data_IF_662016087171
#
_entry.id   IF_662016087171
#
_cell.length_a   1.000
_cell.length_b   1.000
_cell.length_c   1.000
_cell.angle_alpha   90.00
_cell.angle_beta   90.00
_cell.angle_gamma   90.00
#
_symmetry.space_group_name_H-M   'P 1'
#
loop_
_entity.id
_entity.type
_entity.pdbx_description
1 polymer ?
#
# COMPACT_ATOMS: atom_id res chain seq x y z
N UNK A 1 14.90 16.04 -6.43
CA UNK A 1 14.48 15.26 -5.02
C UNK A 1 13.33 15.15 -4.80
N UNK A 2 12.70 14.20 -4.61
CA UNK A 2 11.68 13.44 -4.38
C UNK A 2 11.36 12.47 -3.65
N UNK A 3 9.98 12.27 -2.90
CA UNK A 3 9.73 10.92 -1.52
C UNK A 3 8.96 10.29 -2.66
N UNK A 4 8.97 8.89 -2.47
CA UNK A 4 7.52 7.76 -3.16
C UNK A 4 7.61 7.10 -2.19
N UNK A 5 6.82 6.52 -1.66
CA UNK A 5 5.90 5.63 -1.08
C UNK A 5 5.17 4.65 -1.90
N UNK A 6 5.28 3.33 -0.82
CA UNK A 6 5.14 2.21 -1.02
C UNK A 6 4.34 1.55 0.19
N UNK A 7 3.41 0.47 -0.21
CA UNK A 7 3.45 -0.84 0.74
C UNK A 7 3.95 -1.83 0.73
N UNK A 8 3.40 -2.96 2.08
CA UNK A 8 3.78 -4.38 1.86
C UNK A 8 4.37 -5.10 0.54
N UNK A 9 6.00 -5.43 0.51
CA UNK A 9 6.39 -6.04 -0.58
C UNK A 9 6.91 -7.19 -0.27
N UNK A 10 6.27 -8.06 0.73
CA UNK A 10 6.67 -9.28 1.22
C UNK A 10 8.11 -10.10 1.12
N UNK A 11 9.22 -9.59 0.98
CA UNK A 11 10.26 -9.90 0.25
C UNK A 11 10.32 -10.31 -1.21
N UNK A 12 10.83 -11.93 -1.24
CA UNK A 12 10.86 -12.54 -2.37
C UNK A 12 9.49 -12.95 -2.67
N UNK A 13 8.73 -12.62 -2.10
CA UNK A 13 7.03 -12.50 -2.59
C UNK A 13 6.48 -11.16 -3.86
N UNK A 14 6.93 -10.02 -3.72
CA UNK A 14 6.32 -9.24 -4.28
C UNK A 14 7.14 -8.35 -4.43
N UNK A 15 8.44 -8.45 -4.24
CA UNK A 15 9.50 -7.50 -4.07
C UNK A 15 10.16 -7.09 -5.97
N UNK A 16 9.86 -8.05 -6.81
CA UNK A 16 9.44 -7.64 -8.55
C UNK A 16 8.36 -6.64 -8.60
N UNK A 17 7.61 -6.11 -7.93
CA UNK A 17 6.82 -5.15 -8.00
C UNK A 17 7.32 -3.92 -8.53
N UNK A 18 8.97 -4.00 -7.84
CA UNK A 18 9.46 -2.96 -8.00
C UNK A 18 10.26 -2.61 -8.80
N UNK A 19 10.54 -3.83 -10.27
CA UNK A 19 11.03 -3.89 -11.21
C UNK A 19 10.37 -2.69 -12.02
N UNK A 20 11.69 -2.35 -12.96
CA UNK A 20 11.12 -1.32 -13.79
C UNK A 20 10.56 -1.73 -14.96
N UNK A 21 10.29 -3.03 -15.08
CA UNK A 21 8.77 -3.20 -16.08
C UNK A 21 7.46 -3.20 -15.32
N UNK A 22 6.99 -3.63 -14.44
CA UNK A 22 6.21 -3.12 -12.95
C UNK A 22 6.01 -1.51 -12.68
N UNK A 23 7.17 -1.02 -12.35
CA UNK A 23 7.72 0.51 -11.67
C UNK A 23 7.75 1.18 -12.79
N UNK A 24 7.17 1.80 -13.38
CA UNK A 24 7.98 2.77 -14.70
C UNK A 24 8.26 4.29 -14.01
N UNK A 25 7.53 4.72 -12.95
CA UNK A 25 8.19 5.83 -12.37
C UNK A 25 9.39 5.57 -11.96
N UNK A 26 10.53 4.53 -11.49
CA UNK A 26 11.25 4.05 -10.99
C UNK A 26 12.75 4.65 -11.81
N UNK A 27 12.36 4.22 -13.52
CA UNK A 27 13.05 4.67 -14.19
C UNK A 27 13.59 6.18 -14.30
N UNK A 28 12.66 7.20 -14.02
CA UNK A 28 12.66 8.26 -13.75
C UNK A 28 13.57 9.15 -12.52
N UNK A 29 13.77 8.07 -11.60
CA UNK A 29 14.34 8.24 -9.90
C UNK A 29 15.87 8.83 -10.39
N UNK A 30 16.35 9.22 -9.61
CA UNK A 30 18.04 9.40 -9.38
C UNK A 30 18.33 9.07 -7.51
N UNK A 31 19.49 9.73 -7.18
CA UNK A 31 20.54 9.33 -5.93
C UNK A 31 20.20 10.17 -5.08
N UNK A 32 19.04 11.15 -5.34
CA UNK A 32 18.47 11.84 -4.60
C UNK A 32 17.28 11.82 -4.13
N UNK A 33 16.52 10.90 -4.73
CA UNK A 33 15.18 10.40 -4.47
C UNK A 33 14.84 9.24 -3.22
N UNK A 34 13.91 9.52 -2.73
CA UNK A 34 13.55 8.43 -1.97
C UNK A 34 12.68 7.27 -2.03
N UNK A 35 12.62 5.98 -2.33
CA UNK A 35 11.84 5.28 -1.78
C UNK A 35 11.52 4.43 -0.31
N UNK A 36 10.05 5.19 0.39
CA UNK A 36 9.59 4.35 1.27
C UNK A 36 8.74 3.64 1.62
N UNK A 37 8.82 2.11 1.96
CA UNK A 37 7.90 1.41 2.17
C UNK A 37 7.71 1.27 3.28
N UNK A 38 6.28 0.94 3.62
CA UNK A 38 5.39 0.91 4.59
C UNK A 38 5.38 0.03 5.49
N UNK A 39 6.42 -0.84 5.91
CA UNK A 39 6.44 -2.22 6.66
C UNK A 39 6.20 -3.57 5.54
N UNK A 40 6.05 -4.61 5.82
CA UNK A 40 6.85 -6.07 5.26
C UNK A 40 7.46 -5.70 4.07
N UNK A 41 8.06 -5.35 4.80
CA UNK A 41 9.78 -4.91 3.91
C UNK A 41 10.18 -6.30 3.52
N UNK A 42 10.02 -7.27 4.37
CA UNK A 42 10.34 -8.71 3.87
C UNK A 42 11.54 -9.30 3.58
N UNK A 43 12.31 -8.44 3.34
CA UNK A 43 14.10 -8.80 2.86
C UNK A 43 14.48 -8.99 4.43
N UNK A 44 15.18 -9.80 5.14
CA UNK A 44 15.66 -10.22 6.37
C UNK A 44 15.29 -11.30 7.00
N UNK A 45 13.72 -11.83 6.69
CA UNK A 45 12.82 -12.64 7.17
C UNK A 45 13.90 -14.14 7.83
N UNK A 46 14.97 -14.76 6.83
CA UNK A 46 15.15 -15.72 7.54
C UNK A 46 15.84 -15.45 8.49
N UNK A 47 16.18 -16.41 9.50
CA UNK A 47 16.96 -16.66 10.19
C UNK A 47 18.75 -15.60 10.07
N UNK A 48 19.14 -16.28 8.84
CA UNK A 48 20.60 -16.01 7.83
C UNK A 48 19.82 -15.57 7.14
N UNK A 49 20.87 -14.97 6.32
CA UNK A 49 20.74 -14.43 4.81
C UNK A 49 20.57 -15.48 3.83
N UNK A 50 19.89 -15.55 3.08
CA UNK A 50 19.14 -16.40 1.57
C UNK A 50 19.99 -15.96 0.82
N UNK A 51 20.34 -17.01 -0.76
CA UNK A 51 20.90 -16.56 -1.47
C UNK A 51 20.02 -15.44 -2.53
N UNK A 52 18.66 -15.70 -2.29
CA UNK A 52 17.47 -14.66 -2.75
C UNK A 52 17.43 -13.42 -2.30
N UNK A 53 17.44 -13.30 -0.93
CA UNK A 53 17.44 -12.11 0.11
C UNK A 53 18.54 -11.21 -0.48
N UNK A 54 19.92 -12.09 -0.50
CA UNK A 54 21.13 -10.94 -1.20
C UNK A 54 20.78 -10.30 -2.32
N UNK A 55 20.55 -11.27 -3.34
CA UNK A 55 20.01 -10.36 -4.97
C UNK A 55 19.34 -9.74 -5.42
N UNK A 56 18.10 -9.48 -4.29
CA UNK A 56 17.20 -8.57 -3.86
C UNK A 56 18.02 -7.14 -3.29
N UNK A 57 19.07 -7.78 -2.11
CA UNK A 57 19.77 -6.40 -1.49
C UNK A 57 20.23 -5.60 -2.58
N UNK A 58 21.45 -6.70 -3.20
CA UNK A 58 22.13 -6.10 -4.56
C UNK A 58 21.35 -5.47 -5.28
N UNK A 59 20.13 -5.74 -5.74
CA UNK A 59 19.55 -5.29 -7.00
C UNK A 59 19.02 -3.73 -6.25
N UNK A 60 18.06 -4.10 -5.17
CA UNK A 60 17.84 -2.46 -4.44
C UNK A 60 18.59 -1.40 -4.19
N UNK A 61 20.25 -2.37 -3.64
CA UNK A 61 20.77 -1.28 -3.76
C UNK A 61 22.03 -0.67 -5.04
N UNK A 62 21.70 -1.32 -6.37
CA UNK A 62 22.06 -0.68 -7.51
C UNK A 62 20.68 0.19 -8.45
N UNK A 63 19.60 0.14 -7.60
CA UNK A 63 18.65 0.99 -8.21
C UNK A 63 19.32 2.63 -7.63
N UNK A 64 18.82 4.06 -8.51
CA UNK A 64 19.63 5.00 -8.70
C UNK A 64 18.97 5.58 -7.21
N UNK A 65 17.96 5.56 -6.61
CA UNK A 65 17.29 6.06 -5.27
C UNK A 65 17.81 5.22 -4.53
N UNK A 66 17.34 5.54 -2.86
CA UNK A 66 17.84 5.70 -1.52
C UNK A 66 16.31 4.99 -1.12
N UNK A 67 16.81 3.66 -0.51
CA UNK A 67 15.28 2.76 0.15
C UNK A 67 15.12 2.82 1.27
N UNK A 68 14.30 3.32 1.56
CA UNK A 68 13.77 3.89 3.37
C UNK A 68 13.04 2.74 3.55
N UNK A 69 12.91 1.85 4.59
CA UNK A 69 11.40 1.54 5.46
C UNK A 69 10.99 1.25 6.82
N UNK A 70 9.74 1.31 7.19
CA UNK A 70 9.41 0.94 8.48
C UNK A 70 9.50 -0.42 8.88
N UNK A 71 9.95 -1.01 9.69
CA UNK A 71 8.72 -2.27 10.07
C UNK A 71 7.62 -2.61 9.94
N UNK A 72 6.86 -3.79 9.52
CA UNK A 72 5.01 -4.43 9.68
C UNK A 72 5.60 -5.22 10.77
N UNK A 73 4.31 -6.15 10.37
CA UNK A 73 4.19 -7.54 11.62
C UNK A 73 4.95 -8.90 10.96
N UNK A 74 5.11 -8.59 9.43
CA UNK A 74 6.02 -10.07 8.52
C UNK A 74 7.39 -9.63 8.89
N UNK A 75 8.28 -9.07 9.58
CA UNK A 75 9.72 -8.95 9.84
C UNK A 75 10.16 -9.99 10.92
N UNK A 76 11.51 -10.38 10.48
CA UNK A 76 12.45 -10.95 11.56
C UNK A 76 12.84 -10.13 12.66
N UNK A 77 12.39 -9.32 13.88
CA UNK A 77 12.70 -8.38 14.89
C UNK A 77 14.19 -8.92 15.07
N UNK A 78 14.55 -10.25 15.45
CA UNK A 78 16.05 -10.49 15.83
C UNK A 78 16.96 -9.60 15.17
N UNK A 79 16.89 -9.58 13.70
CA UNK A 79 17.67 -9.11 12.71
C UNK A 79 17.65 -7.75 12.88
N UNK A 80 16.46 -7.46 12.64
CA UNK A 80 16.12 -5.79 12.68
C UNK A 80 16.68 -5.36 14.12
N UNK A 81 16.58 -5.71 15.13
CA UNK A 81 16.98 -5.37 16.20
C UNK A 81 18.80 -5.26 16.14
N UNK A 82 19.43 -6.03 15.65
CA UNK A 82 20.89 -6.63 15.63
C UNK A 82 21.21 -5.61 14.45
N UNK A 83 20.89 -5.06 13.51
CA UNK A 83 21.07 -4.06 12.40
C UNK A 83 22.35 -3.27 12.95
N UNK A 84 23.65 -2.53 12.42
CA UNK A 84 23.94 -1.22 12.92
C UNK A 84 23.16 -0.38 12.51
N UNK A 85 23.54 0.73 13.32
CA UNK A 85 22.69 1.91 13.98
C UNK A 85 23.75 3.40 13.50
N UNK A 86 22.92 3.68 12.48
CA UNK A 86 23.61 4.91 12.03
C UNK A 86 22.87 6.17 12.35
N UNK A 87 23.23 7.40 12.13
CA UNK A 87 22.23 8.57 11.96
C UNK A 87 21.97 8.85 10.91
N UNK A 88 21.03 9.16 10.56
CA UNK A 88 20.77 9.71 8.58
C UNK A 88 19.28 10.45 9.07
N UNK A 89 18.99 11.80 8.13
CA UNK A 89 17.80 12.36 7.97
C UNK A 89 17.33 12.47 9.59
N UNK A 90 18.55 13.00 10.09
CA UNK A 90 17.94 13.79 12.24
C UNK A 90 18.21 12.78 13.11
N UNK A 91 18.09 11.67 12.75
CA UNK A 91 17.58 10.08 14.08
C UNK A 91 18.49 9.20 13.55
N UNK A 92 18.36 7.91 14.46
CA UNK A 92 18.77 6.44 14.24
C UNK A 92 18.07 6.56 13.06
N UNK A 93 19.34 5.18 12.08
CA UNK A 93 18.46 4.25 11.54
C UNK A 93 19.31 3.45 11.62
N UNK A 94 18.59 1.78 11.53
CA UNK A 94 18.82 0.50 10.98
C UNK A 94 19.56 0.28 9.56
N UNK A 95 20.92 0.26 9.18
CA UNK A 95 21.63 0.02 7.98
C UNK A 95 21.69 -1.05 7.81
N UNK A 96 21.08 -1.39 6.19
CA UNK A 96 21.17 -2.90 5.62
C UNK A 96 23.02 -2.62 4.61
N UNK A 97 22.36 -1.73 3.91
CA UNK A 97 23.48 -0.76 3.13
C UNK A 97 23.71 0.70 3.07
N UNK A 98 24.62 1.11 2.19
CA UNK A 98 24.98 2.61 1.84
C UNK A 98 23.59 3.17 2.05
N UNK A 99 22.58 2.26 0.59
CA UNK A 99 21.64 2.68 0.22
C UNK A 99 20.09 2.30 1.20
N UNK A 100 20.31 1.51 1.54
CA UNK A 100 19.14 0.90 2.44
C UNK A 100 18.61 0.44 3.87
N UNK A 101 17.93 2.11 4.30
CA UNK A 101 18.10 2.09 5.66
C UNK A 101 16.40 1.64 6.42
N UNK A 102 16.43 1.31 7.62
CA UNK A 102 15.24 0.81 8.46
C UNK A 102 15.18 2.29 9.04
N UNK A 103 13.78 3.06 9.17
CA UNK A 103 13.21 3.99 9.51
C UNK A 103 12.98 3.08 11.49
N UNK A 104 13.56 3.68 12.42
CA UNK A 104 13.23 2.93 13.39
C UNK A 104 11.66 3.86 13.90
N UNK A 105 11.33 2.92 15.13
CA UNK A 105 9.69 3.15 15.34
C UNK A 105 10.07 4.72 16.36
N UNK A 106 8.93 5.34 16.26
CA UNK A 106 8.47 7.08 17.04
C UNK A 106 9.47 8.32 17.01
N UNK A 107 10.12 8.39 16.04
CA UNK A 107 10.88 9.28 15.37
C UNK A 107 10.09 10.05 14.58
N UNK A 108 10.66 11.52 14.80
CA UNK A 108 10.21 12.36 13.55
C UNK A 108 11.03 12.90 12.43
N UNK A 109 11.48 12.09 11.66
CA UNK A 109 13.12 12.47 10.50
C UNK A 109 12.53 13.34 9.83
N UNK A 110 13.87 14.22 9.63
CA UNK A 110 13.90 15.02 8.12
C UNK A 110 13.90 14.49 6.96
N UNK A 111 13.13 14.32 5.95
CA UNK A 111 13.48 13.69 4.71
C UNK A 111 12.94 14.66 3.60
N UNK A 112 13.63 15.01 2.27
CA UNK A 112 13.32 16.07 1.61
C UNK A 112 12.41 17.26 2.20
N UNK A 113 13.37 18.02 3.29
CA UNK A 113 12.67 18.98 4.32
C UNK A 113 11.70 18.58 4.99
N UNK A 114 11.05 17.86 4.73
CA UNK A 114 9.38 17.68 5.63
C UNK A 114 10.10 16.67 6.67
N UNK A 115 9.39 17.01 7.74
CA UNK A 115 8.88 16.48 9.19
C UNK A 115 7.98 15.19 9.21
N UNK A 116 8.47 14.38 8.66
CA UNK A 116 8.45 12.77 8.87
C UNK A 116 8.46 11.75 9.69
N UNK A 117 7.06 11.56 10.43
CA UNK A 117 6.56 10.96 11.80
C UNK A 117 6.60 9.27 11.43
N UNK A 118 7.34 8.83 11.75
CA UNK A 118 7.21 7.64 11.00
C UNK A 118 6.96 6.22 12.32
N UNK A 119 6.20 5.32 12.00
CA UNK A 119 5.92 4.23 13.29
C UNK A 119 5.54 2.76 12.15
N UNK A 120 6.43 1.66 12.57
CA UNK A 120 6.49 0.42 12.33
C UNK A 120 5.61 -0.68 13.52
N UNK A 121 5.28 -1.50 13.41
CA UNK A 121 4.34 -2.81 13.70
C UNK A 121 3.08 -2.90 13.78
N UNK A 122 2.33 -3.95 14.02
CA UNK A 122 0.81 -4.40 14.01
C UNK A 122 1.09 -5.86 14.45
N UNK A 123 -0.34 -6.26 14.92
CA UNK A 123 -0.45 -7.31 15.33
C UNK A 123 -1.15 -8.73 14.23
N UNK A 124 -0.27 -9.69 13.97
CA UNK A 124 -0.73 -10.92 13.20
C UNK A 124 -1.54 -11.58 14.23
N UNK A 125 -2.73 -11.68 13.00
CA UNK A 125 -4.28 -12.34 13.36
C UNK A 125 -3.55 -13.81 13.22
N UNK A 126 -3.24 -14.32 12.48
CA UNK A 126 -2.64 -15.74 12.59
C UNK A 126 -1.53 -16.10 12.87
N UNK A 127 -0.87 -15.46 14.44
CA UNK A 127 0.06 -15.49 15.31
C UNK A 127 -0.39 -16.88 15.75
N UNK A 128 -1.34 -17.59 15.92
CA UNK A 128 -1.63 -19.01 16.58
C UNK A 128 -1.60 -19.80 15.80
N UNK A 129 -1.07 -19.81 14.70
CA UNK A 129 -0.83 -20.73 13.59
C UNK A 129 0.99 -20.73 13.43
N UNK A 130 1.27 -19.48 14.03
CA UNK A 130 2.78 -19.25 13.82
C UNK A 130 3.92 -19.97 15.08
N UNK A 131 5.54 -19.74 15.07
CA UNK A 131 6.30 -20.40 15.44
C UNK A 131 7.10 -18.89 16.37
N UNK A 132 7.02 -18.67 17.53
CA UNK A 132 7.77 -17.77 18.11
C UNK A 132 9.19 -17.59 18.07
N UNK A 133 9.62 -16.49 17.22
CA UNK A 133 11.41 -16.47 17.06
C UNK A 133 11.57 -17.15 16.22
N UNK A 134 10.79 -17.86 14.75
CA UNK A 134 10.97 -18.52 13.77
C UNK A 134 10.03 -17.33 12.55
N UNK A 135 9.06 -17.35 12.69
CA UNK A 135 7.82 -17.37 11.82
C UNK A 135 7.14 -16.07 12.56
N UNK A 136 7.21 -15.67 13.54
CA UNK A 136 6.15 -14.45 14.29
C UNK A 136 7.52 -14.38 15.49
N UNK A 137 7.23 -12.61 15.65
CA UNK A 137 7.60 -12.67 17.53
C UNK A 137 7.28 -11.40 17.58
N UNK A 138 7.04 -11.54 19.61
CA UNK A 138 6.25 -10.30 19.90
C UNK A 138 6.44 -9.14 19.98
N UNK A 139 7.91 -9.06 19.43
CA UNK A 139 8.31 -7.41 18.75
C UNK A 139 7.67 -6.67 17.56
N UNK A 140 6.87 -7.51 16.92
CA UNK A 140 5.84 -7.06 16.03
C UNK A 140 4.88 -5.94 16.34
N UNK A 141 4.77 -5.86 17.73
CA UNK A 141 4.01 -5.16 18.69
C UNK A 141 5.24 -3.93 19.73
N UNK A 142 5.20 -3.11 19.14
CA UNK A 142 6.15 -1.81 19.85
C UNK A 142 6.16 -1.87 21.00
N UNK A 143 7.28 -1.91 21.59
CA UNK A 143 7.41 -1.47 23.32
C UNK A 143 6.66 -0.21 23.75
N UNK A 144 6.63 -0.35 25.02
CA UNK A 144 6.33 1.19 25.83
C UNK A 144 7.33 1.96 24.99
N UNK A 145 8.54 1.61 25.58
CA UNK A 145 9.51 2.79 25.21
C UNK A 145 9.57 3.42 23.90
N UNK A 146 8.91 2.35 23.01
CA UNK A 146 8.62 3.09 21.70
C UNK A 146 7.64 3.81 21.01
N UNK A 147 6.38 3.07 22.23
CA UNK A 147 5.51 4.40 22.45
C UNK A 147 5.32 5.73 22.94
N UNK A 148 6.30 5.58 24.04
CA UNK A 148 6.78 7.22 24.68
C UNK A 148 7.05 8.16 23.95
N UNK A 149 8.16 7.13 23.13
CA UNK A 149 9.46 7.98 22.39
C UNK A 149 8.42 8.46 21.19
N UNK A 150 7.92 7.72 20.46
CA UNK A 150 6.60 8.54 19.50
C UNK A 150 6.18 9.87 20.26
N UNK A 151 5.39 9.70 21.50
CA UNK A 151 4.85 10.75 21.72
C UNK A 151 5.49 11.88 22.43
N UNK A 152 7.33 11.61 22.84
CA UNK A 152 7.93 12.64 22.72
C UNK A 152 8.72 13.41 21.90
N UNK A 153 8.91 12.44 20.74
CA UNK A 153 9.57 13.14 19.30
C UNK A 153 7.93 13.95 18.84
N UNK A 154 7.05 13.66 19.06
CA UNK A 154 6.02 14.77 18.60
C UNK A 154 5.78 15.98 19.64
N UNK A 155 5.96 15.83 20.60
CA UNK A 155 6.36 16.89 21.53
C UNK A 155 7.04 17.89 20.95
N UNK A 156 8.24 17.36 20.57
CA UNK A 156 9.63 18.22 20.37
C UNK A 156 9.08 18.88 18.98
N UNK A 157 8.16 18.27 18.18
CA UNK A 157 7.75 19.17 16.77
C UNK A 157 6.66 19.75 17.21
N UNK A 158 6.27 20.30 18.03
CA UNK A 158 4.74 20.94 18.98
C UNK A 158 3.86 20.35 17.80
N UNK A 159 3.71 18.71 17.95
CA UNK A 159 2.69 18.35 17.56
C UNK A 159 2.15 18.55 16.15
N UNK A 160 3.10 19.44 15.15
CA UNK A 160 2.96 19.48 13.48
C UNK A 160 4.09 18.97 12.89
N UNK A 161 3.97 17.88 11.83
CA UNK A 161 4.58 16.97 10.97
C UNK A 161 3.85 17.27 9.54
N UNK A 162 4.93 16.96 8.65
CA UNK A 162 4.36 17.30 7.60
C UNK A 162 3.57 15.80 6.78
N UNK A 163 4.51 14.67 7.07
CA UNK A 163 3.91 13.45 6.80
C UNK A 163 3.61 12.36 7.93
N UNK A 164 2.69 11.41 8.26
CA UNK A 164 2.87 10.14 8.99
C UNK A 164 2.86 8.96 8.07
N UNK A 165 3.99 8.32 7.85
CA UNK A 165 3.99 7.00 7.48
C UNK A 165 4.01 5.50 9.02
N UNK A 166 3.00 4.71 8.62
CA UNK A 166 2.84 3.54 9.60
C UNK A 166 2.41 2.50 8.86
N UNK A 167 2.83 1.70 9.21
CA UNK A 167 2.39 -0.17 8.88
C UNK A 167 1.03 -0.24 8.90
N UNK A 168 0.46 0.07 10.39
CA UNK A 168 -1.19 -0.71 11.24
C UNK A 168 -1.86 1.12 10.42
N UNK A 169 -3.19 1.13 10.54
CA UNK A 169 -4.00 2.22 10.23
C UNK A 169 -4.11 2.88 11.83
N UNK A 170 -4.48 4.32 12.57
CA UNK A 170 -5.30 4.26 13.58
C UNK A 170 -6.76 3.64 13.65
N UNK A 171 -7.33 2.81 14.65
CA UNK A 171 -8.00 1.59 15.04
C UNK A 171 -9.78 2.80 14.56
N UNK A 172 -9.78 4.18 14.86
CA UNK A 172 -10.78 4.78 14.25
C UNK A 172 -11.06 4.94 12.84
N UNK A 173 -9.88 4.77 11.93
CA UNK A 173 -9.28 4.73 10.26
C UNK A 173 -10.10 3.46 9.61
N UNK A 174 -9.83 2.21 10.72
CA UNK A 174 -9.87 1.33 10.32
C UNK A 174 -11.59 0.66 10.00
N UNK A 175 -11.88 1.47 11.62
CA UNK A 175 -13.48 1.09 11.19
C UNK A 175 -14.10 1.89 10.24
N UNK A 176 -13.47 3.23 9.45
CA UNK A 176 -14.26 3.44 8.15
C UNK A 176 -13.62 2.58 7.63
N UNK A 177 -12.61 2.20 6.92
CA UNK A 177 -12.46 1.94 5.85
C UNK A 177 -13.22 0.27 5.90
N UNK A 178 -13.36 -0.56 6.78
CA UNK A 178 -14.32 -1.36 6.85
C UNK A 178 -15.84 -0.74 6.56
N UNK A 179 -16.50 0.10 6.84
CA UNK A 179 -17.74 0.82 6.76
C UNK A 179 -17.98 1.22 5.41
N UNK A 180 -16.88 1.54 4.82
CA UNK A 180 -16.54 2.20 3.57
C UNK A 180 -16.68 0.89 2.56
N UNK A 181 -16.40 -0.23 2.45
CA UNK A 181 -16.01 -1.39 2.47
C UNK A 181 -14.58 -1.66 1.13
N UNK A 182 -13.56 -0.59 1.64
CA UNK A 182 -12.27 -0.79 1.05
C UNK A 182 -11.56 -2.32 1.47
N UNK A 183 -12.23 -2.81 2.72
CA UNK A 183 -11.72 -3.98 3.13
C UNK A 183 -12.56 -4.89 3.09
N UNK A 184 -12.42 -5.92 2.06
CA UNK A 184 -13.69 -6.57 1.85
C UNK A 184 -13.86 -7.97 2.87
N UNK A 185 -13.68 -7.37 3.67
CA UNK A 185 -14.18 -8.41 4.92
C UNK A 185 -15.44 -8.15 5.30
N UNK A 186 -16.76 -8.65 5.32
CA UNK A 186 -17.70 -8.44 5.87
C UNK A 186 -18.12 -9.11 7.66
N UNK A 187 -16.21 -8.27 8.47
CA UNK A 187 -16.46 -8.47 9.90
C UNK A 187 -17.60 -7.57 9.96
N UNK A 188 -18.30 -7.81 11.22
CA UNK A 188 -18.84 -6.94 12.11
C UNK A 188 -17.74 -6.24 12.90
N UNK A 189 -18.38 -4.98 12.84
CA UNK A 189 -17.19 -3.60 13.43
C UNK A 189 -17.05 -4.83 15.35
N UNK A 190 -17.48 -5.18 15.51
CA UNK A 190 -17.45 -5.61 17.06
C UNK A 190 -15.90 -6.72 16.90
N UNK A 191 -15.90 -7.70 16.04
CA UNK A 191 -15.31 -8.36 15.24
C UNK A 191 -13.72 -8.12 15.13
N UNK A 192 -13.47 -6.75 14.37
CA UNK A 192 -12.20 -6.18 14.40
C UNK A 192 -11.50 -6.58 15.34
N UNK A 193 -9.72 -7.10 15.05
CA UNK A 193 -9.30 -6.88 16.13
C UNK A 193 -8.51 -5.59 16.77
N UNK A 194 -8.85 -5.55 17.89
CA UNK A 194 -8.38 -4.60 18.63
C UNK A 194 -6.60 -4.74 18.69
N UNK A 195 -5.80 -4.10 17.82
CA UNK A 195 -4.36 -4.00 17.55
C UNK A 195 -4.04 -2.79 18.62
N UNK A 196 -3.41 -3.62 19.40
CA UNK A 196 -2.61 -2.17 20.50
C UNK A 196 -2.29 -0.59 19.47
N UNK A 197 -1.46 -1.69 18.14
CA UNK A 197 -0.50 -0.11 17.47
C UNK A 197 -2.03 0.69 17.69
N UNK A 198 -2.71 0.19 16.67
CA UNK A 198 -3.79 1.00 16.22
C UNK A 198 -4.09 1.48 17.44
N UNK A 199 -4.81 1.63 18.28
CA UNK A 199 -5.17 1.95 19.37
C UNK A 199 -4.40 2.63 20.01
N UNK A 200 -2.67 2.67 19.71
CA UNK A 200 -1.99 3.82 20.18
C UNK A 200 -1.98 5.14 19.16
N UNK A 201 -1.94 4.45 17.75
CA UNK A 201 -2.28 5.49 17.09
C UNK A 201 -3.97 6.28 17.39
N UNK A 202 -4.93 5.78 17.19
CA UNK A 202 -5.84 6.63 18.23
C UNK A 202 -5.56 7.89 18.87
N UNK A 203 -4.89 7.39 19.94
CA UNK A 203 -4.44 8.56 21.02
C UNK A 203 -3.71 9.95 20.53
N UNK A 204 -3.00 9.92 19.44
CA UNK A 204 -2.04 10.54 18.69
C UNK A 204 -2.82 11.55 17.97
N UNK A 205 -4.35 10.87 17.09
CA UNK A 205 -4.99 11.74 16.28
C UNK A 205 -5.56 12.75 16.65
N UNK A 206 -6.06 13.10 17.93
CA UNK A 206 -6.64 14.20 18.77
C UNK A 206 -5.68 15.43 18.66
N UNK A 207 -4.69 14.88 18.37
CA UNK A 207 -3.22 16.61 18.98
C UNK A 207 -2.59 16.66 17.71
N UNK A 208 -2.21 15.63 17.27
CA UNK A 208 -0.85 15.21 15.78
C UNK A 208 -1.83 16.20 14.63
N UNK A 209 -1.49 17.55 14.19
CA UNK A 209 -1.61 17.98 13.00
C UNK A 209 -0.37 17.68 11.58
N UNK A 210 -0.94 16.86 11.00
CA UNK A 210 -0.30 16.31 9.45
C UNK A 210 -0.77 17.03 8.25
N UNK A 211 -0.33 16.58 7.22
CA UNK A 211 -0.60 16.98 5.76
C UNK A 211 -1.31 15.63 5.20
N UNK A 212 -1.08 14.47 5.38
CA UNK A 212 -1.35 13.71 5.02
C UNK A 212 -0.79 12.02 5.44
N UNK A 213 -1.30 11.19 6.34
CA UNK A 213 -0.89 9.94 6.89
C UNK A 213 -0.73 8.46 5.51
N UNK A 214 -0.03 8.13 5.56
CA UNK A 214 0.04 7.00 4.65
C UNK A 214 0.36 5.94 5.57
N UNK A 215 -0.55 4.76 4.72
CA UNK A 215 -0.36 3.53 6.13
C UNK A 215 -0.39 1.69 4.83
N UNK A 216 0.30 1.42 4.79
CA UNK A 216 -0.11 -0.50 4.54
C UNK A 216 -0.68 -1.42 5.29
N UNK A 217 -0.03 -2.79 5.64
CA UNK A 217 -0.57 -3.48 6.27
C UNK A 217 -2.15 -4.39 5.71
N UNK A 218 -2.81 -3.21 5.30
CA UNK A 218 -4.49 -4.27 5.28
C UNK A 218 -4.38 -4.44 3.81
N UNK A 219 -3.36 -4.59 2.72
CA UNK A 219 -3.39 -5.12 1.28
C UNK A 219 -4.71 -4.15 0.43
N UNK A 220 -5.08 -3.25 1.10
CA UNK A 220 -5.27 -2.37 0.15
C UNK A 220 -5.01 -0.99 -0.45
N UNK A 221 -5.18 -0.81 -1.74
CA UNK A 221 -5.21 0.57 -2.16
C UNK A 221 -5.93 1.78 -2.16
N UNK A 222 -5.82 2.54 -1.82
CA UNK A 222 -6.87 4.10 -1.70
C UNK A 222 -6.64 5.57 -2.14
N UNK A 223 -7.37 5.70 -3.03
CA UNK A 223 -7.02 7.26 -3.23
C UNK A 223 -7.03 8.02 -1.65
N UNK A 224 -6.70 9.61 -1.18
CA UNK A 224 -6.64 9.77 -0.15
C UNK A 224 -8.16 9.99 -0.10
N UNK A 225 -8.35 9.76 1.65
CA UNK A 225 -10.15 10.08 1.73
C UNK A 225 -9.52 10.67 3.18
N UNK A 226 -10.66 11.44 3.61
CA UNK A 226 -10.59 12.29 5.24
C UNK A 226 -11.61 11.32 6.08
N UNK A 227 -11.48 11.24 7.32
CA UNK A 227 -12.32 10.42 7.79
C UNK A 227 -12.67 11.63 9.19
N UNK A 228 -13.82 11.67 8.92
CA UNK A 228 -14.88 12.83 9.95
C UNK A 228 -14.66 12.36 11.58
N UNK A 229 -13.49 12.30 12.05
CA UNK A 229 -13.30 12.08 13.75
C UNK A 229 -12.83 13.83 13.85
N UNK A 230 -12.90 14.18 15.29
CA UNK A 230 -12.25 15.76 15.46
C UNK A 230 -11.28 15.71 15.43
N UNK A 231 -10.56 16.11 14.06
CA UNK A 231 -9.15 16.47 13.20
C UNK A 231 -9.65 16.32 12.17
N UNK A 232 -9.39 16.95 11.32
CA UNK A 232 -9.08 16.88 9.62
C UNK A 232 -7.81 16.55 9.15
N UNK A 233 -8.00 14.92 9.49
CA UNK A 233 -6.47 14.32 8.70
C UNK A 233 -7.48 13.85 7.34
N UNK A 234 -6.11 13.84 6.08
CA UNK A 234 -5.87 13.07 5.31
C UNK A 234 -5.37 11.48 5.01
N UNK A 235 -6.06 10.44 5.05
CA UNK A 235 -5.62 9.56 5.05
C UNK A 235 -5.43 8.45 3.66
N UNK A 236 -4.45 7.68 3.62
CA UNK A 236 -4.33 6.65 2.24
C UNK A 236 -3.65 5.67 2.92
N UNK A 237 -4.49 4.58 2.14
CA UNK A 237 -3.70 2.80 2.35
C UNK A 237 -3.29 2.74 0.90
N UNK A 238 -1.56 2.50 1.14
CA UNK A 238 -0.96 1.90 0.50
C UNK A 238 -0.62 0.22 -0.13
N UNK A 239 -0.72 -0.67 -0.70
CA UNK A 239 -0.52 -1.71 -1.17
C UNK A 239 0.51 -1.87 -2.16
N UNK A 240 0.16 -2.18 -3.73
CA UNK A 240 1.47 -2.53 -3.95
C UNK A 240 1.63 -0.93 -5.27
N UNK A 241 1.13 -0.22 -5.85
CA UNK A 241 1.48 1.00 -6.46
C UNK A 241 2.63 2.12 -5.32
N UNK A 242 3.45 2.52 -6.19
CA UNK A 242 4.43 3.52 -5.75
C UNK A 242 4.01 5.24 -6.43
N UNK A 243 3.68 5.59 -5.43
CA UNK A 243 2.74 7.07 -5.50
C UNK A 243 3.91 8.04 -4.82
N UNK A 244 4.22 9.15 -5.83
CA UNK A 244 4.82 10.25 -5.06
C UNK A 244 4.01 10.97 -3.92
N UNK A 245 4.52 11.52 -2.81
CA UNK A 245 4.80 12.26 -2.13
C UNK A 245 4.63 13.98 -2.68
N UNK A 246 3.49 14.32 -3.17
CA UNK A 246 2.88 15.59 -3.87
C UNK A 246 3.12 16.61 -2.46
N UNK A 247 3.81 18.47 -3.13
CA UNK A 247 3.45 19.03 -2.33
C UNK A 247 2.16 19.28 -3.23
N UNK A 248 1.12 19.53 -1.28
CA UNK A 248 -0.56 19.41 -2.43
C UNK A 248 -0.85 20.59 -3.18
N UNK A 249 -1.10 20.31 -4.60
CA UNK A 249 -1.95 21.19 -5.07
C UNK A 249 -3.26 21.61 -3.80
N UNK A 250 -3.29 22.12 -3.00
CA UNK A 250 -4.23 22.86 -2.27
C UNK A 250 -5.49 23.72 -3.17
N UNK A 251 -5.85 22.99 -4.06
CA UNK A 251 -6.79 23.93 -5.24
C UNK A 251 -7.97 22.56 -5.56
N UNK A 252 -8.59 21.71 -4.78
CA UNK A 252 -9.67 21.14 -5.24
C UNK A 252 -10.82 22.21 -4.12
N UNK A 253 -10.97 23.05 -4.81
CA UNK A 253 -12.68 23.16 -4.75
C UNK A 253 -13.40 21.73 -4.29
N UNK A 254 -14.41 22.19 -3.60
CA UNK A 254 -15.44 20.97 -3.41
C UNK A 254 -16.07 20.30 -4.65
N UNK A 255 -15.70 19.21 -5.64
CA UNK A 255 -16.50 19.12 -6.74
C UNK A 255 -18.00 18.85 -6.62
N UNK A 256 -18.07 20.19 -7.15
CA UNK A 256 -19.68 20.32 -7.32
C UNK A 256 -20.10 19.33 -7.81
N UNK A 257 -21.06 18.39 -6.61
CA UNK A 257 -21.76 17.08 -7.13
C UNK A 257 -22.77 17.60 -8.39
N UNK A 258 -22.41 17.25 -9.37
CA UNK A 258 -23.45 17.52 -10.62
C UNK A 258 -24.29 15.89 -10.37
N UNK A 259 -25.14 15.85 -9.42
CA UNK A 259 -25.51 14.72 -9.56
C UNK A 259 -26.26 14.14 -11.20
N UNK A 260 -25.27 13.61 -11.88
CA UNK A 260 -25.53 12.73 -12.93
C UNK A 260 -25.52 11.16 -12.38
N UNK A 261 -26.97 10.36 -12.72
CA UNK A 261 -26.75 9.09 -12.05
C UNK A 261 -25.77 8.35 -13.54
N UNK A 262 -25.20 7.91 -13.33
CA UNK A 262 -24.30 6.83 -14.02
C UNK A 262 -24.96 5.79 -13.25
N UNK A 263 -25.03 5.01 -13.82
CA UNK A 263 -24.73 3.26 -13.21
C UNK A 263 -23.18 3.09 -12.85
N UNK A 264 -23.66 2.87 -11.68
CA UNK A 264 -21.92 2.23 -11.08
C UNK A 264 -21.38 0.73 -12.25
N UNK A 265 -20.47 0.86 -12.10
CA UNK A 265 -20.21 -0.29 -13.18
C UNK A 265 -20.37 -2.15 -12.57
N UNK A 266 -20.11 -1.76 -11.24
CA UNK A 266 -21.00 -2.99 -10.68
C UNK A 266 -22.42 -3.13 -11.39
N UNK A 267 -23.52 -2.33 -11.36
CA UNK A 267 -24.07 -2.42 -11.83
C UNK A 267 -24.19 -3.07 -13.52
N UNK A 268 -23.56 -2.16 -14.30
CA UNK A 268 -23.21 -2.41 -15.28
C UNK A 268 -22.93 -4.52 -15.65
N UNK A 269 -21.74 -4.82 -14.76
CA UNK A 269 -21.23 -6.01 -14.90
C UNK A 269 -22.26 -6.79 -14.52
N UNK A 270 -23.24 -6.62 -13.51
CA UNK A 270 -24.58 -7.20 -13.14
C UNK A 270 -25.59 -7.65 -13.72
N UNK A 271 -25.48 -6.57 -14.84
CA UNK A 271 -26.68 -6.33 -15.70
C UNK A 271 -26.28 -7.36 -17.31
N UNK A 272 -24.99 -7.35 -17.28
CA UNK A 272 -24.46 -7.61 -18.78
C UNK A 272 -24.49 -8.96 -19.01
N UNK A 273 -24.99 -9.82 -19.79
CA UNK A 273 -24.51 -10.99 -19.84
C UNK A 273 -23.70 -12.14 -21.03
N UNK A 274 -23.11 -10.56 -21.92
CA UNK A 274 -22.49 -10.67 -22.58
C UNK A 274 -20.88 -9.89 -22.94
N UNK A 275 -19.88 -10.84 -23.11
CA UNK A 275 -18.58 -9.86 -23.22
C UNK A 275 -18.43 -8.98 -24.17
N UNK A 276 -19.11 -9.19 -25.43
CA UNK A 276 -18.74 -8.58 -26.67
C UNK A 276 -19.85 -7.60 -26.43
N UNK A 277 -21.01 -7.35 -25.67
CA UNK A 277 -21.54 -6.32 -25.55
C UNK A 277 -21.11 -5.64 -24.43
N UNK A 278 -20.32 -5.94 -23.83
CA UNK A 278 -19.85 -5.39 -22.23
C UNK A 278 -18.80 -4.54 -23.16
N UNK A 279 -18.08 -4.81 -24.29
CA UNK A 279 -16.91 -4.02 -24.76
C UNK A 279 -17.75 -3.13 -25.35
N UNK A 280 -18.48 -3.40 -26.28
CA UNK A 280 -18.97 -2.52 -27.54
C UNK A 280 -19.77 -1.29 -27.11
N UNK A 281 -20.11 -1.56 -25.68
CA UNK A 281 -20.78 -0.37 -24.88
C UNK A 281 -20.07 0.43 -23.59
N UNK A 282 -19.07 -0.29 -23.12
CA UNK A 282 -18.53 0.00 -22.01
C UNK A 282 -17.26 -0.37 -21.80
N UNK A 283 -16.22 -0.43 -23.11
CA UNK A 283 -14.98 -0.74 -23.26
C UNK A 283 -13.83 0.48 -23.07
N UNK A 284 -14.73 1.64 -23.34
CA UNK A 284 -14.09 2.71 -22.90
C UNK A 284 -13.57 2.97 -21.50
N UNK A 285 -14.53 2.77 -20.61
CA UNK A 285 -14.76 2.58 -19.44
C UNK A 285 -14.06 1.89 -18.32
N UNK A 286 -14.34 0.21 -19.25
CA UNK A 286 -13.22 -0.85 -18.72
C UNK A 286 -12.11 -0.13 -19.10
N UNK A 287 -11.30 -0.01 -20.04
CA UNK A 287 -10.33 -0.16 -20.53
C UNK A 287 -9.57 1.15 -19.17
N UNK A 288 -10.12 1.90 -19.05
CA UNK A 288 -9.82 3.43 -18.56
C UNK A 288 -9.87 3.26 -16.97
N UNK A 289 -11.02 2.17 -16.24
CA UNK A 289 -10.87 1.59 -15.13
C UNK A 289 -9.17 0.54 -14.73
N UNK A 290 -9.25 -0.42 -15.48
CA UNK A 290 -7.98 -1.52 -16.21
C UNK A 290 -6.65 -0.70 -15.50
N UNK A 291 -6.74 0.98 -16.38
CA UNK A 291 -5.61 1.90 -16.66
C UNK A 291 -5.04 3.16 -15.28
N UNK A 292 -6.18 3.51 -15.16
CA UNK A 292 -6.39 4.09 -13.89
C UNK A 292 -6.03 3.74 -12.33
N UNK A 293 -6.17 2.18 -12.37
CA UNK A 293 -5.96 1.82 -11.53
C UNK A 293 -7.33 2.28 -10.23
N UNK A 294 -8.31 2.32 -10.65
CA UNK A 294 -9.78 2.11 -9.94
C UNK A 294 -10.00 0.31 -9.86
N UNK A 295 -9.27 -0.22 -8.90
CA UNK A 295 -9.69 -1.67 -8.56
C UNK A 295 -11.01 -1.69 -8.71
N UNK A 296 -11.26 -2.30 -9.48
CA UNK A 296 -12.42 -3.28 -9.40
C UNK A 296 -12.91 -3.68 -8.06
N UNK A 297 -13.59 -3.62 -7.61
CA UNK A 297 -13.88 -4.08 -6.25
C UNK A 297 -14.06 -5.52 -6.05
N UNK A 298 -13.28 -6.52 -4.84
CA UNK A 298 -13.23 -7.25 -5.08
C UNK A 298 -14.68 -8.75 -5.90
N UNK A 299 -15.86 -8.12 -5.46
CA UNK A 299 -16.86 -8.59 -6.05
C UNK A 299 -16.88 -7.96 -7.70
N UNK A 300 -16.61 -7.31 -8.38
CA UNK A 300 -16.67 -6.87 -10.03
C UNK A 300 -15.50 -7.23 -10.76
N UNK A 301 -14.32 -7.80 -10.13
CA UNK A 301 -13.51 -8.50 -10.98
C UNK A 301 -13.99 -10.27 -10.58
N UNK A 302 -14.43 -10.64 -9.85
CA UNK A 302 -15.33 -11.72 -9.69
C UNK A 302 -16.30 -11.74 -10.18
N UNK A 303 -17.21 -10.87 -10.60
CA UNK A 303 -18.49 -11.00 -11.52
C UNK A 303 -17.68 -10.86 -13.28
N UNK A 304 -16.44 -10.02 -13.89
CA UNK A 304 -15.87 -9.74 -14.58
C UNK A 304 -15.77 -11.23 -14.90
N UNK A 305 -14.63 -11.80 -14.28
CA UNK A 305 -13.59 -13.28 -14.15
C UNK A 305 -14.84 -14.03 -14.78
N UNK A 306 -16.01 -13.93 -14.14
CA UNK A 306 -17.30 -15.19 -13.74
C UNK A 306 -17.56 -14.89 -15.06
N UNK A 307 -17.43 -13.83 -15.92
CA UNK A 307 -18.89 -13.59 -17.08
C UNK A 307 -17.51 -13.84 -18.28
N UNK A 308 -16.34 -13.37 -18.25
CA UNK A 308 -15.37 -14.24 -19.19
C UNK A 308 -15.14 -15.28 -19.13
N UNK A 309 -14.99 -16.31 -18.14
CA UNK A 309 -15.29 -18.08 -17.69
C UNK A 309 -16.31 -18.18 -18.24
N UNK A 310 -17.53 -18.06 -18.65
CA UNK A 310 -18.88 -18.31 -19.29
C UNK A 310 -18.90 -17.63 -20.36
N UNK A 311 -18.06 -17.13 -21.35
CA UNK A 311 -18.19 -16.71 -22.55
C UNK A 311 -17.61 -17.70 -23.30
N UNK A 312 -18.14 -18.17 -24.86
CA UNK A 312 -17.67 -19.39 -25.12
C UNK A 312 -16.04 -18.75 -25.93
N UNK A 313 -14.91 -20.06 -26.51
CA UNK A 313 -13.58 -19.34 -26.49
C UNK A 313 -13.48 -18.68 -27.58
N UNK A 314 -14.34 -18.85 -28.90
CA UNK A 314 -14.70 -18.33 -30.10
C UNK A 314 -15.17 -17.17 -29.56
N UNK A 315 -15.99 -16.54 -28.44
CA UNK A 315 -16.60 -15.29 -28.39
C UNK A 315 -15.01 -14.79 -27.50
N UNK A 316 -14.71 -15.01 -26.80
CA UNK A 316 -13.28 -14.30 -26.24
C UNK A 316 -12.10 -14.22 -27.00
N UNK A 317 -11.90 -14.73 -28.29
CA UNK A 317 -10.91 -14.76 -29.02
C UNK A 317 -11.78 -13.33 -30.25
N UNK A 318 -12.70 -13.63 -30.31
CA UNK A 318 -13.09 -12.35 -30.99
C UNK A 318 -13.71 -10.77 -30.43
N UNK A 319 -13.49 -10.95 -28.51
CA UNK A 319 -13.49 -9.73 -27.74
C UNK A 319 -11.87 -9.42 -28.02
N UNK A 320 -10.37 -10.51 -27.96
CA UNK A 320 -9.62 -10.29 -28.24
C UNK A 320 -9.08 -8.69 -29.44
N UNK A 321 -9.67 -9.31 -30.37
CA UNK A 321 -9.64 -8.42 -31.74
C UNK A 321 -10.52 -7.19 -31.66
N UNK A 322 -11.50 -7.25 -31.06
CA UNK A 322 -12.15 -6.10 -30.50
C UNK A 322 -11.41 -5.34 -30.01
N UNK A 323 -11.17 -5.32 -28.90
CA UNK A 323 -10.13 -4.54 -28.13
C UNK A 323 -8.82 -4.02 -28.52
N UNK A 324 -8.36 -5.42 -29.71
CA UNK A 324 -7.38 -4.65 -30.40
C UNK A 324 -7.32 -3.52 -31.37
N UNK A 325 -8.59 -3.75 -31.71
CA UNK A 325 -8.83 -2.29 -33.17
C UNK A 325 -9.08 -1.10 -32.31
N UNK A 326 -10.08 -1.31 -30.77
CA UNK A 326 -10.35 -0.41 -30.28
C UNK A 326 -8.98 0.13 -29.37
N UNK A 327 -7.93 0.03 -29.41
CA UNK A 327 -7.13 0.43 -28.51
C UNK A 327 -7.08 0.49 -27.29
N UNK A 328 -8.05 -0.89 -26.75
CA UNK A 328 -8.42 -1.15 -25.43
C UNK A 328 -6.98 -1.74 -24.75
N UNK A 329 -6.27 -1.32 -24.58
CA UNK A 329 -4.57 -2.12 -24.05
C UNK A 329 -5.22 -2.90 -22.71
N UNK A 330 -5.40 -2.19 -21.99
CA UNK A 330 -5.21 -3.17 -20.40
C UNK A 330 -6.10 -4.07 -20.44
N UNK A 331 -7.76 -4.15 -21.05
CA UNK A 331 -8.31 -4.48 -21.43
C UNK A 331 -8.18 -5.84 -22.03
N UNK A 332 -7.31 -5.75 -23.24
CA UNK A 332 -6.53 -6.70 -23.91
C UNK A 332 -5.92 -7.61 -23.26
N UNK A 333 -4.86 -6.53 -22.26
CA UNK A 333 -3.89 -7.78 -21.61
C UNK A 333 -4.80 -8.97 -20.47
N UNK A 334 -5.71 -8.17 -20.03
CA UNK A 334 -6.62 -9.30 -19.08
C UNK A 334 -7.33 -9.81 -19.55
N UNK A 335 -7.98 -10.11 -21.07
CA UNK A 335 -8.61 -11.09 -21.58
C UNK A 335 -7.75 -12.03 -22.30
N UNK A 336 -6.37 -11.54 -23.11
CA UNK A 336 -5.33 -12.62 -23.37
C UNK A 336 -4.98 -13.58 -22.00
N UNK A 337 -4.81 -13.25 -20.94
CA UNK A 337 -4.50 -14.05 -19.64
C UNK A 337 -5.31 -15.14 -19.05
N UNK A 338 -6.93 -14.23 -19.32
CA UNK A 338 -7.70 -15.43 -19.17
C UNK A 338 -7.75 -16.29 -19.97
N UNK A 339 -7.84 -16.01 -21.91
CA UNK A 339 -8.06 -16.90 -22.73
C UNK A 339 -6.74 -17.85 -22.86
N UNK A 340 -5.94 -17.62 -22.47
CA UNK A 340 -4.40 -18.70 -22.38
C UNK A 340 -4.84 -19.60 -21.36
N UNK A 341 -5.63 -19.16 -20.10
CA UNK A 341 -5.98 -20.31 -18.92
C UNK A 341 -6.71 -21.11 -19.37
N UNK A 342 -7.82 -20.33 -20.12
CA UNK A 342 -9.05 -20.92 -20.91
C UNK A 342 -8.81 -22.15 -21.79
N UNK A 343 -7.82 -22.08 -22.39
CA UNK A 343 -7.36 -23.01 -23.75
C UNK A 343 -6.03 -24.14 -23.12
N UNK A 344 -6.02 -23.87 -22.14
CA UNK A 344 -5.03 -25.02 -21.55
C UNK A 344 -5.87 -26.02 -20.40
#
# INVERSE_FOLDING_TARGET
>A
MALYVTGDKHGTVEMDELLPFYYAVGKNLSEHDFLLIMGDFGLLFAPEPTQKELEWLQWLSSMPWTTLFIDGNHENFTRLDDLPTEKHFGNPVGVITDKIFHLKRGYVYTIENYACFTFGGALSIDRCFRRPGISWWEREIPSEEEMVRGWQSLEQVRWKVDYVFTHMAPFSVLLELLRAKYIGITLNPCHVPRDPVALYFDTLVPRLHFRQWYFGHLHVQTPPFSVGIEGEGVYQALYRLVIPVEESLMSAEPLAVREHREESLSQILFKTKSLLSLIEHHGELLNAWLEFEQVLQGHDIMAFHTLIRRTALEEVEEAIESCKRKGYYHLLLVLKVEFKEMSC
#
